data_IF_101040877600
#
_entry.id   IF_101040877600
#
_cell.length_a   1.000
_cell.length_b   1.000
_cell.length_c   1.000
_cell.angle_alpha   90.00
_cell.angle_beta   90.00
_cell.angle_gamma   90.00
#
_symmetry.space_group_name_H-M   'P 1'
#
loop_
_entity.id
_entity.type
_entity.pdbx_description
1 polymer ?
#
# COMPACT_ATOMS: atom_id res chain seq x y z
N UNK A 1 -7.35 -3.83 23.14
CA UNK A 1 -7.47 -5.15 22.99
C UNK A 1 -8.38 -5.69 22.33
N UNK A 2 -8.82 -4.98 20.86
CA UNK A 2 -10.27 -5.13 19.93
C UNK A 2 -9.72 -6.76 19.22
N UNK A 3 -10.45 -7.44 20.22
CA UNK A 3 -10.66 -9.28 19.62
C UNK A 3 -11.45 -9.19 18.45
N UNK A 4 -11.58 -9.22 17.15
CA UNK A 4 -11.85 -9.50 16.14
C UNK A 4 -11.69 -10.65 15.84
N UNK A 5 -13.29 -11.43 15.69
CA UNK A 5 -13.38 -12.49 15.89
C UNK A 5 -12.97 -12.95 14.04
N UNK A 6 -12.34 -12.50 13.13
CA UNK A 6 -12.02 -12.72 11.99
C UNK A 6 -11.03 -13.50 12.26
N UNK A 7 -10.87 -14.92 11.59
CA UNK A 7 -9.67 -15.77 11.22
C UNK A 7 -8.63 -14.56 10.22
N UNK A 8 -7.49 -14.09 10.77
CA UNK A 8 -5.85 -13.56 10.36
C UNK A 8 -5.01 -14.98 9.55
N UNK A 9 -5.05 -14.51 8.45
CA UNK A 9 -4.10 -15.15 7.65
C UNK A 9 -2.83 -14.52 7.42
N UNK A 10 -1.93 -15.03 7.42
CA UNK A 10 -0.60 -14.83 6.78
C UNK A 10 -0.30 -15.94 5.92
N UNK A 11 0.00 -15.47 4.79
CA UNK A 11 0.38 -16.46 3.40
C UNK A 11 1.58 -16.71 2.95
N UNK A 12 1.95 -17.93 3.12
CA UNK A 12 3.39 -18.30 2.65
C UNK A 12 3.62 -18.53 1.39
N UNK A 13 2.53 -18.07 0.94
CA UNK A 13 3.14 -17.89 -0.88
C UNK A 13 2.38 -16.52 -0.80
N UNK A 14 2.96 -15.22 -0.41
CA UNK A 14 1.97 -14.17 -0.45
C UNK A 14 2.24 -13.34 -1.79
N UNK A 15 1.25 -12.71 -2.20
CA UNK A 15 1.10 -12.14 -3.78
C UNK A 15 1.22 -10.65 -3.40
N UNK A 16 1.52 -10.00 -2.06
CA UNK A 16 1.86 -8.64 -1.89
C UNK A 16 2.83 -7.90 -2.52
N UNK A 17 3.25 -7.09 -3.66
CA UNK A 17 4.54 -6.64 -3.80
C UNK A 17 4.64 -5.53 -3.55
N UNK A 18 3.72 -5.04 -2.57
CA UNK A 18 4.02 -2.93 -2.23
C UNK A 18 2.78 -3.26 -1.00
N UNK A 19 3.26 -2.29 -0.02
CA UNK A 19 2.50 -1.90 1.10
C UNK A 19 2.66 -0.66 1.87
N UNK A 20 1.49 0.18 1.68
CA UNK A 20 2.22 1.51 2.29
C UNK A 20 0.92 2.33 2.83
N UNK A 21 1.40 2.81 4.21
CA UNK A 21 0.61 3.52 5.18
C UNK A 21 1.08 5.08 4.67
N UNK A 22 -0.05 5.89 4.47
CA UNK A 22 0.41 7.23 4.49
C UNK A 22 -0.31 8.15 5.60
N UNK A 23 0.03 8.92 5.98
CA UNK A 23 -0.48 9.68 7.19
C UNK A 23 -0.68 11.58 6.58
N UNK A 24 -1.65 11.43 5.81
CA UNK A 24 -1.37 12.98 5.19
C UNK A 24 -2.06 14.39 6.50
N UNK A 25 -1.82 15.34 6.77
CA UNK A 25 -1.43 16.74 7.76
C UNK A 25 -1.58 18.12 7.05
N UNK A 26 -2.42 18.90 7.34
CA UNK A 26 -2.41 20.45 7.23
C UNK A 26 -0.42 20.77 7.35
N UNK A 27 -0.34 21.40 6.00
CA UNK A 27 0.78 21.53 5.76
C UNK A 27 2.30 22.47 6.50
N UNK A 28 3.18 22.19 6.94
CA UNK A 28 3.79 22.07 8.03
C UNK A 28 5.00 22.44 6.98
N UNK A 29 5.19 24.07 6.81
CA UNK A 29 6.41 24.65 5.99
C UNK A 29 8.05 24.44 6.32
N UNK A 30 7.56 24.31 7.67
CA UNK A 30 9.26 23.90 8.01
C UNK A 30 10.44 22.71 7.56
N UNK A 31 9.56 21.97 7.61
CA UNK A 31 9.59 20.24 6.78
C UNK A 31 10.31 20.68 5.62
N UNK A 32 9.90 21.88 4.47
CA UNK A 32 10.23 22.32 3.35
C UNK A 32 11.12 23.44 3.47
N UNK A 33 11.28 24.06 4.39
CA UNK A 33 12.28 24.97 4.49
C UNK A 33 13.85 25.00 5.03
N UNK A 34 13.97 23.72 5.49
CA UNK A 34 14.67 23.19 6.30
C UNK A 34 15.23 21.66 6.32
N UNK A 35 16.10 20.96 5.97
CA UNK A 35 16.41 19.55 6.61
C UNK A 35 16.10 18.85 7.50
N UNK A 36 15.41 17.90 7.63
CA UNK A 36 14.26 17.89 8.87
C UNK A 36 15.37 16.69 9.81
N UNK A 37 16.81 17.43 10.31
CA UNK A 37 17.30 16.62 10.96
C UNK A 37 17.46 16.14 11.83
N UNK A 38 16.34 17.12 13.08
CA UNK A 38 15.93 16.60 14.28
C UNK A 38 15.07 15.47 14.55
N UNK A 39 14.44 15.30 13.13
CA UNK A 39 13.64 14.07 13.20
C UNK A 39 14.79 12.93 12.70
N UNK A 40 15.40 13.41 11.74
CA UNK A 40 16.69 11.96 11.24
C UNK A 40 17.35 11.49 12.33
N UNK A 41 17.86 11.92 13.16
CA UNK A 41 18.30 11.71 14.90
C UNK A 41 17.59 11.01 15.05
N UNK A 42 16.09 10.87 15.03
CA UNK A 42 15.35 9.91 15.93
C UNK A 42 14.83 8.71 15.25
N UNK A 43 15.49 8.85 13.91
CA UNK A 43 14.72 7.14 13.30
C UNK A 43 16.09 6.60 12.87
N UNK A 44 17.44 7.39 12.55
CA UNK A 44 18.66 6.53 12.03
C UNK A 44 18.99 5.25 12.74
N UNK A 45 18.45 4.85 13.36
CA UNK A 45 18.97 3.50 14.31
C UNK A 45 18.48 2.89 13.13
N UNK A 46 17.44 2.66 12.91
CA UNK A 46 16.45 2.20 11.89
C UNK A 46 16.61 1.91 10.84
N UNK A 47 16.23 3.79 10.23
CA UNK A 47 16.40 4.20 8.70
C UNK A 47 17.61 5.07 8.57
N UNK A 48 19.02 4.38 8.90
CA UNK A 48 20.35 4.42 8.70
C UNK A 48 20.35 5.68 7.24
N UNK A 49 19.63 5.09 5.99
CA UNK A 49 20.08 6.12 4.81
C UNK A 49 18.82 6.79 4.74
N UNK A 50 20.06 7.71 4.23
CA UNK A 50 19.33 9.43 3.70
C UNK A 50 19.01 10.01 2.34
N UNK A 51 18.50 10.21 1.74
CA UNK A 51 18.07 11.21 0.60
C UNK A 51 16.83 12.03 0.38
N UNK A 52 16.75 12.88 -0.05
CA UNK A 52 16.44 13.97 -0.53
C UNK A 52 15.95 14.39 -1.95
N UNK A 53 14.82 13.91 -2.74
CA UNK A 53 14.54 14.09 -3.51
C UNK A 53 13.78 15.33 -4.14
N UNK A 54 13.53 15.95 -5.22
CA UNK A 54 12.58 17.28 -5.97
C UNK A 54 11.41 16.64 -6.48
N UNK A 55 10.28 16.50 -5.77
CA UNK A 55 8.69 15.95 -7.12
C UNK A 55 8.57 17.20 -7.13
N UNK A 56 8.10 17.13 -8.47
CA UNK A 56 7.21 18.22 -9.04
C UNK A 56 5.76 17.39 -9.55
N UNK A 57 4.30 17.88 -8.78
CA UNK A 57 3.43 17.65 -8.33
C UNK A 57 2.51 18.15 -9.73
N UNK A 58 1.54 17.53 -10.17
CA UNK A 58 0.88 18.34 -11.19
C UNK A 58 -0.03 19.50 -10.36
N UNK A 59 0.06 20.60 -11.29
CA UNK A 59 -0.93 21.23 -10.76
C UNK A 59 -2.64 20.55 -10.78
N UNK A 60 -3.41 20.93 -10.01
CA UNK A 60 -4.70 20.48 -9.76
C UNK A 60 -5.71 21.56 -9.81
N UNK A 61 -7.05 21.34 -10.22
CA UNK A 61 -7.88 22.61 -10.81
C UNK A 61 -7.20 23.76 -11.23
N UNK A 62 -6.35 24.00 -12.45
CA UNK A 62 -6.04 25.36 -12.97
C UNK A 62 -4.58 25.71 -12.26
N UNK A 63 -4.34 24.96 -11.02
CA UNK A 63 -3.06 25.49 -9.73
C UNK A 63 -1.74 25.12 -10.90
N UNK A 64 -1.02 26.08 -10.92
CA UNK A 64 0.72 25.58 -11.54
C UNK A 64 1.38 24.57 -10.46
N UNK A 65 2.16 23.58 -11.40
CA UNK A 65 2.90 22.62 -11.03
C UNK A 65 3.60 23.06 -10.00
N UNK A 66 3.91 22.48 -8.70
CA UNK A 66 4.50 23.00 -7.82
C UNK A 66 5.38 21.77 -7.20
N UNK A 67 6.85 22.28 -6.71
CA UNK A 67 8.02 20.87 -6.14
C UNK A 67 7.58 20.97 -5.01
N UNK A 68 7.76 19.87 -4.17
CA UNK A 68 7.81 19.18 -2.82
C UNK A 68 9.24 18.43 -2.63
N UNK A 69 9.92 18.78 -1.48
CA UNK A 69 10.85 17.91 -1.19
C UNK A 69 10.53 16.69 -0.75
N UNK A 70 11.12 15.44 -0.81
CA UNK A 70 10.55 14.29 -0.43
C UNK A 70 11.41 13.65 0.54
N UNK A 71 11.97 13.99 1.73
CA UNK A 71 13.18 12.94 2.46
C UNK A 71 12.86 11.78 2.73
N UNK A 72 13.61 10.92 2.56
CA UNK A 72 13.31 9.67 2.16
C UNK A 72 14.63 8.91 2.80
N UNK A 73 14.11 8.05 4.20
CA UNK A 73 14.83 7.44 5.09
C UNK A 73 14.68 6.18 4.53
N UNK A 74 15.89 5.16 4.63
CA UNK A 74 15.87 3.79 3.95
C UNK A 74 16.05 2.59 5.32
N UNK A 75 15.74 1.18 5.54
CA UNK A 75 16.45 1.15 6.64
C UNK A 75 17.52 -0.07 5.71
N UNK A 76 18.71 -0.23 6.92
CA UNK A 76 19.78 -1.38 6.29
C UNK A 76 19.39 -2.03 5.19
N UNK A 77 18.76 -3.07 5.18
CA UNK A 77 18.38 -4.17 4.32
C UNK A 77 17.94 -3.41 3.38
N UNK A 78 17.57 -2.37 2.90
CA UNK A 78 16.34 -1.48 2.24
C UNK A 78 14.88 -2.13 1.93
N UNK A 79 14.54 -2.67 2.59
CA UNK A 79 12.98 -3.48 3.27
C UNK A 79 12.34 -2.32 2.93
N UNK A 80 12.21 -1.26 4.21
CA UNK A 80 11.46 -0.29 4.35
C UNK A 80 12.17 0.71 3.70
N UNK A 81 10.91 2.09 3.53
CA UNK A 81 11.16 2.92 3.31
C UNK A 81 10.15 4.05 4.19
N UNK A 82 10.87 5.16 5.05
CA UNK A 82 10.20 6.17 5.36
C UNK A 82 10.47 7.38 4.46
N UNK A 83 8.91 8.36 4.04
CA UNK A 83 8.79 8.75 3.16
C UNK A 83 8.14 10.49 4.05
N UNK A 84 9.10 11.65 4.45
CA UNK A 84 8.02 12.88 5.22
C UNK A 84 8.66 13.99 3.92
N UNK A 85 7.07 14.56 3.96
CA UNK A 85 7.30 15.98 2.90
C UNK A 85 6.55 16.81 3.89
N UNK A 86 6.53 18.06 3.40
CA UNK A 86 5.51 18.81 4.30
C UNK A 86 4.07 18.83 4.90
N UNK A 87 3.58 17.69 3.87
CA UNK A 87 2.15 17.53 3.41
C UNK A 87 1.76 15.80 3.73
N UNK A 88 2.81 15.03 4.01
CA UNK A 88 2.58 13.65 4.42
C UNK A 88 3.88 13.08 5.23
N UNK A 89 3.81 12.43 6.32
CA UNK A 89 4.54 11.39 6.42
C UNK A 89 4.13 10.02 5.76
N UNK A 90 4.74 8.75 5.18
CA UNK A 90 4.42 7.65 5.04
C UNK A 90 5.43 6.17 5.15
N UNK A 91 5.07 5.55 5.50
CA UNK A 91 5.55 3.85 5.90
C UNK A 91 5.21 3.30 4.70
N UNK A 92 6.62 2.18 3.66
CA UNK A 92 6.26 1.43 2.57
C UNK A 92 7.33 0.46 2.67
N UNK A 93 6.62 -0.53 2.08
CA UNK A 93 7.61 -1.69 2.01
C UNK A 93 7.23 -2.67 1.19
N UNK A 94 8.45 -3.46 0.21
CA UNK A 94 8.45 -4.53 -0.50
C UNK A 94 8.09 -6.39 0.08
N UNK A 95 8.18 -5.99 1.62
CA UNK A 95 8.86 -7.25 2.11
C UNK A 95 7.68 -7.30 3.62
N UNK A 96 6.40 -7.07 3.19
CA UNK A 96 5.54 -7.23 4.17
C UNK A 96 5.08 -8.49 4.47
N UNK A 97 5.31 -8.86 5.94
CA UNK A 97 5.18 -10.35 6.61
C UNK A 97 3.61 -10.36 7.31
N UNK A 98 3.77 -9.12 8.28
CA UNK A 98 2.17 -9.01 8.48
C UNK A 98 2.23 -7.67 9.59
N UNK A 99 0.98 -7.91 9.67
CA UNK A 99 0.67 -6.05 10.53
C UNK A 99 1.12 -5.82 11.36
N UNK A 100 1.55 -6.48 12.69
CA UNK A 100 2.10 -6.58 13.98
C UNK A 100 3.57 -5.61 13.35
N UNK A 101 4.39 -6.83 13.02
CA UNK A 101 5.91 -6.04 12.54
C UNK A 101 5.32 -5.07 11.62
N UNK A 102 4.99 -4.41 10.74
CA UNK A 102 4.58 -3.26 9.75
C UNK A 102 4.24 -2.19 11.00
N UNK A 103 3.21 -2.20 11.43
CA UNK A 103 2.42 -1.45 12.77
C UNK A 103 3.73 -0.86 13.80
N UNK A 104 4.37 -1.82 14.31
CA UNK A 104 5.47 -1.66 15.16
C UNK A 104 6.84 -1.20 14.60
N UNK A 105 6.92 -1.15 13.28
CA UNK A 105 8.14 -0.17 12.43
C UNK A 105 7.37 1.18 12.18
N UNK A 106 6.25 1.12 12.23
CA UNK A 106 5.71 2.52 11.62
C UNK A 106 5.77 3.92 13.07
N UNK A 107 5.21 2.79 14.56
CA UNK A 107 4.33 3.48 15.47
C UNK A 107 6.16 4.16 16.38
N UNK A 108 7.25 3.98 16.23
CA UNK A 108 8.19 4.54 16.73
C UNK A 108 8.60 6.25 15.96
N UNK A 109 8.90 5.60 14.36
CA UNK A 109 8.85 6.91 13.84
C UNK A 109 7.48 8.02 13.87
N UNK A 110 6.30 7.40 13.81
CA UNK A 110 5.23 8.20 14.12
C UNK A 110 4.77 8.99 15.07
N UNK A 111 5.32 8.40 15.93
CA UNK A 111 5.82 8.80 17.46
C UNK A 111 6.71 9.85 17.65
N UNK A 112 7.93 10.04 17.22
CA UNK A 112 8.48 11.21 16.91
C UNK A 112 8.65 12.43 15.93
N UNK A 113 7.67 11.75 14.88
CA UNK A 113 7.22 12.95 14.17
C UNK A 113 6.13 13.58 14.87
N UNK A 114 5.17 13.50 15.42
CA UNK A 114 4.71 14.08 16.34
C UNK A 114 4.73 14.42 17.65
N UNK A 115 6.06 14.16 17.85
CA UNK A 115 6.40 15.13 19.27
C UNK A 115 6.90 16.33 18.74
N UNK A 116 8.05 16.39 17.22
CA UNK A 116 8.71 16.73 16.96
C UNK A 116 8.11 17.74 16.26
N UNK A 117 6.99 17.79 14.86
CA UNK A 117 6.45 18.49 14.31
C UNK A 117 5.00 18.74 15.01
N UNK A 118 4.23 18.55 15.98
CA UNK A 118 3.12 18.46 16.99
C UNK A 118 2.12 18.49 15.63
N UNK A 119 1.60 17.97 14.98
CA UNK A 119 0.27 18.23 14.20
C UNK A 119 -1.14 18.12 14.83
N UNK A 120 -1.86 18.94 14.42
CA UNK A 120 -3.19 19.23 15.50
C UNK A 120 -4.11 17.95 14.87
N UNK A 121 -3.92 17.23 13.59
CA UNK A 121 -5.19 16.38 13.05
C UNK A 121 -4.07 15.67 12.22
N UNK A 122 -4.64 14.53 11.33
CA UNK A 122 -4.13 14.18 10.42
C UNK A 122 -5.72 14.15 9.59
N UNK A 123 -5.22 14.84 8.20
CA UNK A 123 -6.71 15.19 7.07
C UNK A 123 -7.23 13.93 6.56
N UNK A 124 -5.93 12.55 6.28
CA UNK A 124 -6.06 11.55 5.69
C UNK A 124 -5.44 10.42 6.61
N UNK A 125 -5.71 9.21 6.89
CA UNK A 125 -4.82 8.65 7.78
C UNK A 125 -5.25 7.36 6.45
N UNK A 126 -4.87 6.42 5.92
CA UNK A 126 -4.80 5.61 4.46
C UNK A 126 -3.36 4.24 4.62
N UNK A 127 -4.05 2.98 4.37
CA UNK A 127 -3.79 1.94 4.07
C UNK A 127 -3.48 1.65 2.56
N UNK A 128 -2.86 1.46 1.34
CA UNK A 128 -2.59 0.55 0.81
C UNK A 128 -1.83 -0.85 0.53
N UNK A 129 -2.36 -1.34 0.35
CA UNK A 129 -2.22 -2.75 -0.18
C UNK A 129 -2.14 -3.15 -2.05
N UNK A 130 -0.55 -3.81 -2.17
CA UNK A 130 -1.10 -3.89 -3.93
C UNK A 130 -0.72 -5.35 -3.81
N UNK A 131 -1.62 -6.44 -4.32
CA UNK A 131 -1.43 -7.95 -4.62
C UNK A 131 -1.12 -7.71 -6.05
N UNK A 132 -0.18 -8.96 -6.61
CA UNK A 132 0.30 -8.62 -8.14
C UNK A 132 -0.05 -10.49 -8.11
N UNK A 133 -1.04 -10.77 -8.38
CA UNK A 133 -1.42 -12.58 -8.59
C UNK A 133 -0.89 -13.20 -9.37
N UNK A 134 -0.13 -14.19 -8.91
CA UNK A 134 0.68 -14.79 -10.33
C UNK A 134 0.42 -16.71 -9.98
N UNK A 135 -0.25 -16.67 -11.12
CA UNK A 135 -0.79 -17.82 -11.45
C UNK A 135 0.66 -18.85 -11.85
N UNK A 136 1.53 -18.35 -12.22
CA UNK A 136 2.98 -19.25 -12.25
C UNK A 136 3.42 -19.63 -11.05
N UNK A 137 3.38 -18.83 -10.10
CA UNK A 137 4.29 -18.59 -8.35
C UNK A 137 3.67 -19.70 -7.40
N UNK A 138 1.62 -19.54 -7.55
CA UNK A 138 0.83 -20.10 -7.19
C UNK A 138 0.52 -21.60 -7.45
N UNK A 139 1.34 -22.26 -9.04
CA UNK A 139 1.23 -23.11 -9.46
C UNK A 139 -0.18 -23.55 -10.33
N UNK A 140 -0.63 -22.36 -10.94
CA UNK A 140 -1.99 -22.48 -11.16
C UNK A 140 -2.62 -22.16 -12.54
N UNK A 141 -1.16 -22.12 -13.39
CA UNK A 141 -1.38 -22.06 -14.51
C UNK A 141 -2.27 -22.70 -15.29
N UNK A 142 -3.04 -22.26 -16.46
CA UNK A 142 -4.13 -22.72 -17.31
C UNK A 142 -5.42 -22.74 -16.45
N UNK A 143 -5.43 -21.90 -15.21
CA UNK A 143 -6.72 -21.48 -14.29
C UNK A 143 -7.47 -20.32 -15.02
N UNK A 144 -8.49 -19.76 -14.84
CA UNK A 144 -9.31 -18.99 -15.20
C UNK A 144 -9.10 -17.99 -13.98
N UNK A 145 -8.80 -16.34 -14.71
CA UNK A 145 -9.13 -15.40 -13.35
C UNK A 145 -10.37 -15.99 -12.34
N UNK A 146 -11.57 -15.85 -12.77
CA UNK A 146 -13.06 -16.21 -12.51
C UNK A 146 -13.02 -18.12 -11.70
N UNK A 147 -12.05 -18.36 -11.69
CA UNK A 147 -11.98 -19.74 -10.66
C UNK A 147 -10.93 -19.35 -9.67
N UNK A 148 -10.19 -17.46 -9.32
CA UNK A 148 -9.34 -17.53 -8.57
C UNK A 148 -9.62 -16.34 -7.60
N UNK A 149 -11.01 -15.45 -8.14
CA UNK A 149 -10.97 -14.25 -7.95
C UNK A 149 -12.95 -14.32 -7.86
N UNK A 150 -14.01 -13.62 -7.29
CA UNK A 150 -15.05 -13.54 -6.92
C UNK A 150 -15.48 -12.25 -8.13
N UNK A 151 -16.94 -12.75 -8.92
CA UNK A 151 -17.41 -11.86 -9.80
C UNK A 151 -17.09 -10.68 -9.90
N UNK A 152 -17.38 -9.78 -8.58
CA UNK A 152 -17.50 -8.48 -8.61
C UNK A 152 -15.98 -7.29 -9.44
N UNK A 153 -14.89 -8.44 -9.19
CA UNK A 153 -14.14 -8.02 -9.61
C UNK A 153 -13.10 -8.42 -11.09
N UNK A 154 -14.04 -8.71 -11.84
CA UNK A 154 -13.41 -9.40 -12.76
C UNK A 154 -14.12 -8.53 -14.07
N UNK A 155 -15.21 -8.13 -14.07
CA UNK A 155 -15.71 -7.55 -15.14
C UNK A 155 -15.97 -8.65 -16.19
N UNK A 156 -15.74 -8.21 -17.58
CA UNK A 156 -15.68 -9.24 -18.51
C UNK A 156 -15.11 -10.34 -18.79
N UNK A 157 -14.34 -11.07 -17.91
CA UNK A 157 -13.47 -11.84 -17.45
C UNK A 157 -14.21 -12.97 -16.60
N UNK A 158 -15.67 -12.48 -15.58
CA UNK A 158 -16.24 -13.55 -15.71
C UNK A 158 -16.53 -14.76 -16.15
N UNK A 159 -17.12 -13.74 -17.58
CA UNK A 159 -17.94 -14.45 -18.70
C UNK A 159 -17.28 -15.97 -19.15
N UNK A 160 -17.90 -16.61 -19.45
CA UNK A 160 -18.00 -17.63 -19.64
C UNK A 160 -17.15 -18.54 -21.24
N UNK A 161 -17.81 -17.45 -22.18
CA UNK A 161 -17.84 -17.68 -23.64
C UNK A 161 -16.57 -16.25 -23.65
N UNK A 162 -15.73 -15.82 -22.72
CA UNK A 162 -14.96 -15.15 -22.99
C UNK A 162 -13.62 -15.71 -22.78
N UNK A 163 -12.79 -15.68 -24.12
CA UNK A 163 -11.46 -15.98 -23.64
C UNK A 163 -10.35 -14.80 -23.76
N UNK A 164 -9.77 -14.95 -22.32
CA UNK A 164 -8.82 -14.59 -21.53
C UNK A 164 -8.00 -13.70 -22.77
N UNK A 165 -7.57 -14.56 -23.90
CA UNK A 165 -6.01 -13.89 -24.36
C UNK A 165 -6.70 -13.15 -25.25
N UNK A 166 -8.15 -12.89 -25.68
CA UNK A 166 -8.92 -11.71 -26.43
C UNK A 166 -8.76 -10.89 -25.90
N UNK A 167 -9.15 -10.73 -24.53
CA UNK A 167 -8.95 -9.30 -23.49
C UNK A 167 -7.92 -8.43 -24.11
N UNK A 168 -7.51 -7.38 -24.68
CA UNK A 168 -6.27 -6.28 -24.12
C UNK A 168 -6.20 -5.36 -23.36
N UNK A 169 -7.64 -5.18 -22.80
CA UNK A 169 -7.68 -4.32 -21.34
C UNK A 169 -8.96 -4.68 -20.83
N UNK A 170 -9.11 -5.50 -19.01
CA UNK A 170 -10.21 -5.53 -18.38
C UNK A 170 -9.60 -4.63 -17.19
N UNK A 171 -10.15 -3.77 -16.78
CA UNK A 171 -10.34 -3.13 -14.93
C UNK A 171 -11.83 -3.22 -14.63
N UNK A 172 -11.78 -3.34 -13.21
CA UNK A 172 -12.91 -2.68 -12.20
C UNK A 172 -12.26 -1.47 -11.55
N UNK A 173 -12.50 -0.74 -11.57
CA UNK A 173 -11.95 0.50 -10.27
C UNK A 173 -13.38 0.61 -9.40
N UNK A 174 -12.79 0.98 -8.36
CA UNK A 174 -14.32 1.33 -7.27
C UNK A 174 -13.77 2.21 -6.36
N UNK A 175 -14.77 3.16 -5.84
CA UNK A 175 -14.55 3.91 -4.84
C UNK A 175 -16.05 4.03 -4.22
N UNK A 176 -15.96 3.37 -2.89
CA UNK A 176 -17.03 3.34 -1.92
C UNK A 176 -17.10 3.45 -0.37
N UNK A 177 -17.55 3.78 0.21
CA UNK A 177 -17.51 4.34 1.86
C UNK A 177 -17.89 2.45 2.64
N UNK A 178 -16.86 2.22 3.17
CA UNK A 178 -17.12 0.73 3.85
C UNK A 178 -18.15 0.81 5.42
N UNK A 179 -17.74 2.18 5.84
CA UNK A 179 -18.82 2.55 6.52
C UNK A 179 -18.63 3.70 6.87
N UNK A 180 -18.87 4.62 8.02
CA UNK A 180 -19.03 5.86 8.48
C UNK A 180 -18.12 6.97 8.76
N UNK A 181 -16.50 5.91 8.36
CA UNK A 181 -15.20 6.73 9.45
C UNK A 181 -13.96 6.03 7.99
N UNK A 182 -14.75 5.12 7.25
CA UNK A 182 -13.74 4.20 6.23
C UNK A 182 -14.37 4.06 4.59
N UNK A 183 -13.38 4.61 4.10
CA UNK A 183 -13.48 4.11 2.81
C UNK A 183 -12.44 3.61 1.40
N UNK A 184 -13.32 2.85 0.48
CA UNK A 184 -12.00 2.19 -0.26
C UNK A 184 -11.57 2.72 -1.76
N UNK A 185 -10.83 2.97 -2.23
CA UNK A 185 -9.96 2.87 -3.59
C UNK A 185 -9.50 1.37 -3.99
N UNK A 186 -10.42 0.60 -5.13
CA UNK A 186 -9.88 -0.27 -5.37
C UNK A 186 -10.05 -0.56 -7.06
N UNK A 187 -8.89 -0.64 -7.38
CA UNK A 187 -8.41 -1.23 -9.11
C UNK A 187 -7.99 -2.85 -8.78
N UNK A 188 -8.46 -3.46 -9.52
CA UNK A 188 -8.68 -4.50 -9.89
C UNK A 188 -8.80 -5.03 -11.76
N UNK A 189 -7.57 -5.65 -12.29
CA UNK A 189 -7.87 -6.61 -13.42
C UNK A 189 -6.29 -6.97 -14.02
N UNK A 190 -5.86 -7.82 -15.09
CA UNK A 190 -4.81 -8.24 -15.40
C UNK A 190 -4.00 -6.96 -15.50
N UNK A 191 -2.38 -7.04 -15.57
CA UNK A 191 -1.56 -6.50 -16.15
C UNK A 191 -0.06 -6.52 -15.84
N UNK A 192 0.42 -6.03 -15.47
CA UNK A 192 2.18 -6.31 -16.07
C UNK A 192 2.90 -5.99 -14.76
N UNK A 193 3.86 -6.45 -13.91
CA UNK A 193 4.44 -5.53 -12.96
C UNK A 193 5.96 -5.44 -13.72
N UNK A 194 6.21 -4.80 -13.73
CA UNK A 194 7.68 -3.26 -13.59
C UNK A 194 8.48 -3.73 -12.57
N UNK A 195 10.03 -4.00 -12.95
CA UNK A 195 10.73 -4.44 -12.02
C UNK A 195 12.40 -3.79 -12.29
N UNK A 196 12.12 -2.99 -11.17
CA UNK A 196 13.74 -2.23 -11.86
C UNK A 196 14.59 -3.16 -11.32
N UNK A 197 15.63 -3.33 -12.56
CA UNK A 197 17.12 -4.54 -12.73
C UNK A 197 18.11 -3.44 -12.61
N UNK A 198 19.16 -3.23 -11.67
CA UNK A 198 20.19 -2.63 -11.26
C UNK A 198 21.21 -3.33 -12.12
N UNK A 199 21.89 -2.87 -13.21
CA UNK A 199 23.19 -3.13 -13.85
C UNK A 199 24.43 -2.44 -13.58
N UNK A 200 25.36 -2.62 -12.56
CA UNK A 200 26.14 -1.59 -12.28
C UNK A 200 25.38 -0.34 -12.08
N UNK A 201 25.63 0.75 -12.28
CA UNK A 201 25.32 2.53 -12.17
C UNK A 201 23.97 2.67 -12.88
N UNK A 202 22.94 1.57 -13.84
CA UNK A 202 22.05 2.04 -14.53
C UNK A 202 21.19 1.05 -14.00
N UNK A 203 19.82 1.74 -13.85
CA UNK A 203 19.01 1.25 -13.43
C UNK A 203 17.81 0.78 -14.68
N UNK A 204 17.23 -0.41 -14.87
CA UNK A 204 16.54 -0.41 -15.99
C UNK A 204 15.35 -1.05 -15.87
N UNK A 205 13.93 -0.85 -16.26
CA UNK A 205 12.90 -0.79 -16.71
C UNK A 205 12.97 -2.38 -16.76
N UNK A 206 12.22 -3.63 -16.37
CA UNK A 206 12.35 -4.56 -16.89
C UNK A 206 10.66 -5.00 -16.77
N UNK A 207 9.93 -5.22 -18.10
CA UNK A 207 8.21 -5.73 -17.63
C UNK A 207 8.47 -7.41 -17.34
N UNK A 208 8.06 -7.68 -16.21
CA UNK A 208 7.73 -9.44 -16.55
C UNK A 208 6.69 -9.56 -18.01
N UNK A 209 6.85 -11.19 -18.12
CA UNK A 209 6.22 -11.68 -19.45
C UNK A 209 5.13 -11.98 -18.87
N UNK A 210 4.55 -12.76 -17.47
CA UNK A 210 3.27 -12.67 -16.84
C UNK A 210 2.53 -11.85 -16.66
N UNK A 211 1.53 -11.87 -17.07
CA UNK A 211 0.06 -11.20 -16.80
C UNK A 211 -0.17 -11.48 -15.43
N UNK A 212 -0.24 -10.65 -14.44
CA UNK A 212 -0.80 -10.83 -13.22
C UNK A 212 -1.85 -10.56 -13.10
N UNK A 213 -3.06 -10.66 -12.34
CA UNK A 213 -3.89 -10.19 -11.78
C UNK A 213 -3.62 -8.50 -10.52
N UNK A 214 -3.17 -7.43 -11.11
CA UNK A 214 -3.32 -6.91 -9.98
C UNK A 214 -4.64 -6.44 -9.18
N UNK A 215 -4.32 -6.49 -7.85
CA UNK A 215 -5.48 -6.12 -6.89
C UNK A 215 -4.95 -5.08 -5.89
N UNK A 216 -5.50 -4.22 -5.90
CA UNK A 216 -4.53 -2.49 -5.36
C UNK A 216 -5.53 -2.03 -4.78
N UNK A 217 -5.57 -2.71 -3.00
CA UNK A 217 -6.62 -1.56 -2.56
C UNK A 217 -6.10 -0.51 -1.65
N UNK A 218 -6.81 0.49 -1.38
CA UNK A 218 -6.08 1.81 -0.39
C UNK A 218 -7.04 2.08 0.11
N UNK A 219 -7.42 1.65 1.19
CA UNK A 219 -8.50 1.78 2.64
C UNK A 219 -8.51 3.06 3.10
N UNK A 220 -9.24 4.27 3.41
CA UNK A 220 -8.56 5.51 4.06
C UNK A 220 -9.79 5.85 5.05
N UNK A 221 -9.50 6.73 5.64
CA UNK A 221 -10.30 7.75 6.93
C UNK A 221 -11.14 8.73 5.71
N UNK A 222 -12.17 8.32 6.17
CA UNK A 222 -13.36 9.43 5.37
C UNK A 222 -13.21 11.03 5.96
N UNK A 223 -12.59 11.07 7.14
CA UNK A 223 -12.66 12.63 7.43
C UNK A 223 -11.45 12.57 8.46
N UNK A 224 -10.88 14.00 9.13
CA UNK A 224 -10.14 14.25 9.82
C UNK A 224 -9.79 13.26 11.02
N UNK A 225 -8.82 12.96 11.10
CA UNK A 225 -8.74 12.16 12.35
C UNK A 225 -7.45 12.85 13.35
N UNK A 226 -8.06 12.56 14.53
CA UNK A 226 -7.14 13.07 16.07
C UNK A 226 -5.93 12.50 15.97
N UNK A 227 -4.77 12.71 16.90
CA UNK A 227 -3.43 12.29 16.74
C UNK A 227 -3.90 10.86 17.78
N UNK A 228 -4.64 11.46 18.70
CA UNK A 228 -5.10 9.93 19.71
C UNK A 228 -5.71 8.96 19.49
N UNK A 229 -6.32 9.51 18.17
CA UNK A 229 -7.25 8.88 17.60
C UNK A 229 -6.47 7.46 16.31
N UNK A 230 -5.25 7.69 15.77
CA UNK A 230 -4.20 7.29 14.74
C UNK A 230 -3.88 5.30 14.92
N UNK A 231 -4.30 4.94 16.27
CA UNK A 231 -3.89 3.59 15.91
C UNK A 231 -4.78 3.04 15.94
N UNK A 232 -6.15 3.31 16.73
CA UNK A 232 -7.57 3.08 16.88
C UNK A 232 -7.76 2.80 14.71
N UNK A 233 -7.60 3.99 14.40
CA UNK A 233 -8.16 4.18 13.16
C UNK A 233 -7.47 3.33 12.01
N UNK A 234 -5.94 3.36 12.21
CA UNK A 234 -5.23 2.51 11.58
C UNK A 234 -5.59 0.71 11.84
N UNK A 235 -5.36 0.11 12.56
CA UNK A 235 -6.44 -0.95 12.92
C UNK A 235 -7.86 -1.05 12.42
N UNK A 236 -8.65 -0.09 12.72
CA UNK A 236 -9.84 -0.39 11.66
C UNK A 236 -9.28 -0.75 10.07
N UNK A 237 -8.86 0.09 9.67
CA UNK A 237 -8.50 0.27 8.36
C UNK A 237 -7.40 -1.20 8.07
N UNK A 238 -7.27 -1.71 8.75
CA UNK A 238 -6.48 -3.28 8.50
C UNK A 238 -7.43 -4.14 8.67
N UNK A 239 -8.05 -4.38 9.37
CA UNK A 239 -9.18 -5.14 9.18
C UNK A 239 -10.24 -4.95 7.73
N UNK A 240 -10.77 -3.30 7.86
CA UNK A 240 -11.29 -3.47 6.43
C UNK A 240 -10.80 -4.15 5.02
N UNK A 241 -9.18 -3.66 5.37
CA UNK A 241 -8.41 -4.01 4.28
C UNK A 241 -8.21 -6.07 3.95
N UNK A 242 -8.42 -6.46 5.16
CA UNK A 242 -8.40 -7.98 5.07
C UNK A 242 -9.47 -8.69 4.57
N UNK A 243 -10.94 -8.24 5.20
CA UNK A 243 -12.01 -8.38 4.88
C UNK A 243 -12.29 -8.22 3.46
N UNK A 244 -11.81 -7.15 2.67
CA UNK A 244 -11.91 -6.49 1.34
C UNK A 244 -11.14 -7.64 0.32
N UNK A 245 -10.15 -8.56 1.03
CA UNK A 245 -9.13 -8.84 0.32
C UNK A 245 -10.01 -10.60 0.43
N UNK A 246 -10.36 -10.91 1.61
CA UNK A 246 -10.79 -12.37 1.29
C UNK A 246 -12.45 -12.66 1.24
N UNK A 247 -12.81 -11.39 1.00
CA UNK A 247 -13.92 -11.49 0.01
C UNK A 247 -13.77 -11.58 -1.29
N UNK A 248 -13.21 -11.21 -1.67
CA UNK A 248 -12.24 -10.99 -3.35
C UNK A 248 -11.68 -12.28 -3.86
N UNK A 249 -11.22 -13.05 -2.33
CA UNK A 249 -10.75 -14.51 -3.22
C UNK A 249 -11.31 -15.37 -3.53
N UNK A 250 -11.21 -16.63 -4.25
CA UNK A 250 -11.81 -17.97 -4.15
C UNK A 250 -10.97 -19.00 -3.35
N UNK A 251 -11.68 -20.20 -2.65
CA UNK A 251 -10.70 -20.88 -1.95
C UNK A 251 -9.74 -21.86 -2.55
N UNK A 252 -10.19 -21.73 -3.83
CA UNK A 252 -9.05 -22.08 -5.01
C UNK A 252 -7.37 -21.25 -4.83
N UNK A 253 -7.61 -20.22 -4.61
CA UNK A 253 -7.05 -18.90 -4.83
C UNK A 253 -6.24 -18.87 -2.86
N UNK A 254 -7.25 -18.71 -2.38
CA UNK A 254 -6.90 -19.08 -0.76
C UNK A 254 -5.74 -20.14 -0.40
N UNK A 255 -6.19 -21.10 -1.10
CA UNK A 255 -5.28 -22.64 -0.59
C UNK A 255 -4.24 -22.68 -1.00
N UNK A 256 -3.63 -21.82 -2.42
CA UNK A 256 -2.61 -22.22 -3.06
C UNK A 256 -1.65 -20.74 -2.82
N UNK A 257 -2.29 -19.74 -1.91
CA UNK A 257 -1.58 -19.13 -1.08
C UNK A 257 -1.20 -19.74 0.09
N UNK A 258 -0.80 -20.96 0.67
CA UNK A 258 -0.52 -21.00 1.59
C UNK A 258 -1.00 -20.59 3.07
N UNK A 259 -2.12 -20.70 3.06
CA UNK A 259 -2.42 -20.01 4.52
C UNK A 259 -1.84 -20.07 6.10
N UNK A 260 -1.66 -19.35 6.60
CA UNK A 260 -1.13 -19.95 8.27
C UNK A 260 -2.04 -18.97 8.62
N UNK A 261 -2.56 -19.39 10.13
CA UNK A 261 -3.86 -18.92 11.19
C UNK A 261 -2.84 -17.88 12.21
N UNK A 262 -2.78 -17.03 12.35
CA UNK A 262 -2.09 -16.21 13.05
C UNK A 262 -2.99 -15.92 14.38
#
# INVERSE_FOLDING_TARGET
MISSDNRRYAYGKSQLIEVICQLRFPTILSIDTREPADFQETVRAAFPRYQCQVEKLPGVNSAPARTVNNHTFISEDGGYKLSLTKDFIALSTMRYTHWEDFAARLDEPLGQFIKIYRPNCFDRVGLRFVNAISREQLGLTGRRWNDLLQPPYLGILDEDDVDEASVAKCSVDVERKLDALAALKLHAGPGFVQRNIRSGNQVQQVQEKEVRFIFDQDVYSTGKVKVAAVAETLNALHAHSDSVFSDAITTVLHDAMEPEYL
#
